data_IF_232531972795
#
_entry.id   IF_232531972795
#
_cell.length_a   1.000
_cell.length_b   1.000
_cell.length_c   1.000
_cell.angle_alpha   90.00
_cell.angle_beta   90.00
_cell.angle_gamma   90.00
#
_symmetry.space_group_name_H-M   'P 1'
#
loop_
_entity.id
_entity.type
_entity.pdbx_description
1 polymer ?
#
# COMPACT_ATOMS: atom_id res chain seq x y z
N UNK A 1 10.45 3.56 -43.64
CA UNK A 1 10.84 4.82 -42.55
C UNK A 1 12.68 4.41 -42.98
N UNK A 2 12.76 5.17 -43.29
CA UNK A 2 14.51 4.76 -43.00
C UNK A 2 15.60 3.79 -42.31
N UNK A 3 16.09 3.00 -42.59
CA UNK A 3 16.13 1.92 -41.29
C UNK A 3 17.70 2.10 -41.03
N UNK A 4 18.74 2.84 -42.24
CA UNK A 4 20.14 3.24 -41.80
C UNK A 4 20.52 4.52 -42.17
N UNK A 5 21.25 4.96 -41.23
CA UNK A 5 21.71 6.41 -41.68
C UNK A 5 23.21 6.72 -41.33
N UNK A 6 23.96 7.37 -42.33
CA UNK A 6 25.64 7.10 -42.08
C UNK A 6 25.58 8.34 -41.13
N UNK A 7 26.58 7.90 -39.83
CA UNK A 7 27.01 8.53 -39.19
C UNK A 7 28.51 8.56 -38.98
N UNK A 8 29.01 10.26 -38.41
CA UNK A 8 30.41 10.48 -38.36
C UNK A 8 31.19 8.94 -37.06
N UNK A 9 32.43 9.09 -37.67
CA UNK A 9 33.05 7.75 -36.65
C UNK A 9 32.83 8.50 -34.66
N UNK A 10 33.25 9.96 -34.69
CA UNK A 10 33.21 10.91 -33.21
C UNK A 10 31.82 10.27 -32.59
N UNK A 11 30.92 10.37 -33.55
CA UNK A 11 29.46 9.99 -32.86
C UNK A 11 29.43 8.83 -32.04
N UNK A 12 30.10 7.59 -32.45
CA UNK A 12 30.10 6.41 -31.47
C UNK A 12 31.20 6.80 -30.43
N UNK A 13 32.04 7.57 -30.24
CA UNK A 13 32.92 7.93 -29.61
C UNK A 13 31.97 8.65 -27.97
N UNK A 14 32.51 7.42 -26.82
CA UNK A 14 31.49 7.72 -25.45
C UNK A 14 30.00 7.18 -25.88
N UNK A 15 29.38 6.04 -26.64
CA UNK A 15 28.70 5.50 -26.43
C UNK A 15 29.49 4.18 -25.59
N UNK A 16 28.30 3.10 -24.81
CA UNK A 16 28.58 2.51 -24.52
C UNK A 16 27.91 0.80 -24.86
N UNK A 17 28.86 -0.01 -25.01
CA UNK A 17 28.83 -1.41 -25.49
C UNK A 17 28.07 -2.22 -25.02
N UNK A 18 26.89 -3.00 -25.86
CA UNK A 18 25.78 -3.52 -24.84
C UNK A 18 25.41 -5.18 -24.28
N UNK A 19 27.22 -5.54 -25.54
CA UNK A 19 27.60 -7.30 -24.75
C UNK A 19 28.56 -7.20 -25.16
N UNK A 20 29.23 -8.62 -24.64
CA UNK A 20 30.59 -9.02 -25.25
C UNK A 20 30.82 -9.08 -25.92
N UNK A 21 32.06 -8.39 -26.63
CA UNK A 21 32.63 -8.76 -28.10
C UNK A 21 33.76 -9.62 -28.18
N UNK A 22 33.72 -10.45 -28.87
CA UNK A 22 34.21 -11.38 -29.20
C UNK A 22 35.13 -11.28 -30.51
N UNK A 23 36.82 -11.74 -30.52
CA UNK A 23 37.06 -11.86 -32.13
C UNK A 23 36.92 -13.35 -32.40
N UNK A 24 36.56 -13.70 -33.41
CA UNK A 24 35.84 -15.05 -34.52
C UNK A 24 37.49 -15.38 -34.60
N UNK A 25 38.27 -14.73 -34.78
CA UNK A 25 39.37 -15.95 -34.95
C UNK A 25 40.37 -16.26 -33.88
N UNK A 26 40.15 -15.54 -33.02
CA UNK A 26 41.27 -15.63 -31.87
C UNK A 26 40.47 -16.17 -30.56
N UNK A 27 39.21 -15.72 -30.45
CA UNK A 27 38.44 -15.81 -29.18
C UNK A 27 38.61 -15.14 -28.10
N UNK A 28 38.91 -14.01 -28.30
CA UNK A 28 39.53 -13.22 -27.10
C UNK A 28 38.33 -12.51 -26.89
N UNK A 29 38.32 -11.42 -25.63
CA UNK A 29 37.21 -10.74 -25.53
C UNK A 29 37.66 -9.09 -25.85
N UNK A 30 37.55 -8.44 -26.91
CA UNK A 30 37.94 -7.30 -27.47
C UNK A 30 37.17 -6.05 -26.80
N UNK A 31 36.44 -5.88 -26.52
CA UNK A 31 35.00 -5.14 -25.65
C UNK A 31 34.64 -6.02 -24.26
N UNK A 32 34.24 -5.24 -22.95
CA UNK A 32 33.52 -6.08 -22.39
C UNK A 32 32.06 -5.36 -22.62
N UNK A 33 30.90 -5.71 -21.91
CA UNK A 33 29.50 -5.20 -22.18
C UNK A 33 29.55 -4.39 -20.80
N UNK A 34 29.40 -3.20 -21.24
CA UNK A 34 29.01 -1.87 -20.56
C UNK A 34 30.27 -0.88 -20.53
N UNK A 35 31.61 -1.56 -21.29
CA UNK A 35 32.80 -0.64 -21.51
C UNK A 35 32.17 0.55 -22.13
N UNK A 36 32.97 1.75 -22.25
CA UNK A 36 32.90 2.40 -23.32
C UNK A 36 33.69 3.11 -24.29
N UNK A 37 33.25 3.20 -25.71
CA UNK A 37 33.97 2.85 -26.93
C UNK A 37 34.45 4.35 -27.12
N UNK A 38 36.04 4.24 -27.23
CA UNK A 38 36.94 4.98 -27.28
C UNK A 38 37.63 4.57 -28.68
N UNK A 39 38.35 5.75 -29.35
CA UNK A 39 39.10 5.77 -30.30
C UNK A 39 39.87 4.62 -30.42
N UNK A 40 40.69 4.13 -29.28
CA UNK A 40 40.94 2.62 -29.52
C UNK A 40 40.80 1.26 -29.86
N UNK A 41 39.70 1.38 -28.94
CA UNK A 41 38.67 0.45 -28.76
C UNK A 41 38.20 0.32 -30.42
N UNK A 42 37.25 1.07 -31.13
CA UNK A 42 37.27 1.47 -32.28
C UNK A 42 38.03 0.77 -33.46
N UNK A 43 39.40 1.34 -33.25
CA UNK A 43 40.48 0.40 -34.29
C UNK A 43 41.24 -0.83 -33.62
N UNK A 44 40.61 -1.64 -32.60
CA UNK A 44 40.34 -2.61 -32.71
C UNK A 44 39.42 -3.54 -32.93
N UNK A 45 38.23 -3.17 -32.95
CA UNK A 45 37.06 -3.52 -33.34
C UNK A 45 37.05 -3.50 -35.02
N UNK A 46 37.82 -2.94 -35.55
CA UNK A 46 37.58 -2.64 -37.20
C UNK A 46 38.81 -3.68 -37.52
N UNK A 47 39.70 -3.51 -36.90
CA UNK A 47 40.74 -5.02 -37.12
C UNK A 47 40.51 -6.49 -36.99
N UNK A 48 39.46 -6.36 -36.24
CA UNK A 48 39.13 -8.00 -36.11
C UNK A 48 37.99 -8.20 -36.66
N UNK A 49 37.54 -7.17 -37.51
CA UNK A 49 36.44 -7.11 -38.80
C UNK A 49 34.87 -7.36 -38.38
N UNK A 50 34.95 -6.50 -37.31
CA UNK A 50 33.25 -6.52 -36.64
C UNK A 50 32.31 -5.55 -37.11
N UNK A 51 31.23 -5.66 -38.00
CA UNK A 51 30.67 -4.89 -38.35
C UNK A 51 29.48 -4.85 -38.13
N UNK A 52 28.90 -5.32 -37.03
CA UNK A 52 27.36 -5.65 -36.01
C UNK A 52 28.28 -5.23 -34.78
N UNK A 53 27.73 -3.29 -33.92
CA UNK A 53 28.09 -3.32 -32.98
C UNK A 53 26.71 -2.56 -32.04
N UNK A 54 26.23 -3.06 -30.95
CA UNK A 54 25.23 -3.06 -30.10
C UNK A 54 25.70 -2.08 -29.51
N UNK A 55 25.17 -0.95 -29.29
CA UNK A 55 25.09 0.07 -27.87
C UNK A 55 24.21 0.24 -27.28
N UNK A 56 24.52 0.78 -26.16
CA UNK A 56 23.49 1.11 -25.09
C UNK A 56 22.83 2.64 -25.48
N UNK A 57 21.41 2.37 -25.84
CA UNK A 57 20.63 3.57 -26.14
C UNK A 57 20.63 4.85 -24.66
N UNK A 58 21.35 5.58 -24.51
CA UNK A 58 20.93 6.57 -23.68
C UNK A 58 21.03 7.94 -23.98
N UNK A 59 20.67 8.89 -23.53
CA UNK A 59 19.77 10.11 -23.32
C UNK A 59 19.40 10.94 -22.17
N UNK A 60 19.90 12.52 -22.37
CA UNK A 60 20.31 13.07 -21.06
C UNK A 60 18.53 13.52 -21.02
N UNK A 61 17.88 13.36 -21.38
CA UNK A 61 15.91 13.99 -21.39
C UNK A 61 15.07 12.86 -20.77
N UNK A 62 15.59 11.42 -21.18
CA UNK A 62 13.77 10.12 -20.97
C UNK A 62 14.69 9.30 -21.15
N UNK A 63 15.79 9.00 -21.10
CA UNK A 63 16.65 7.64 -21.01
C UNK A 63 18.13 7.45 -20.47
N UNK A 64 17.82 7.81 -19.21
CA UNK A 64 19.29 7.79 -18.52
C UNK A 64 19.95 6.77 -18.35
N UNK A 65 21.39 6.77 -18.16
CA UNK A 65 22.51 5.71 -18.24
C UNK A 65 22.82 5.13 -16.69
N UNK A 66 21.49 5.37 -15.92
CA UNK A 66 21.75 4.52 -14.62
C UNK A 66 22.17 3.35 -14.35
N UNK A 67 21.57 2.27 -14.86
CA UNK A 67 22.28 0.66 -14.41
C UNK A 67 23.50 1.00 -15.23
N UNK A 68 23.87 1.56 -16.49
CA UNK A 68 25.30 1.30 -16.70
C UNK A 68 26.45 1.70 -15.67
N UNK A 69 25.71 3.39 -15.20
CA UNK A 69 26.86 3.80 -14.02
C UNK A 69 26.63 2.86 -12.51
N UNK A 70 25.97 2.49 -12.56
CA UNK A 70 25.47 1.18 -11.71
C UNK A 70 26.53 0.42 -11.55
N UNK A 71 26.75 -0.22 -12.37
CA UNK A 71 27.21 -1.43 -13.00
C UNK A 71 29.14 -1.25 -13.28
N UNK A 72 29.44 0.43 -13.45
CA UNK A 72 30.52 0.41 -13.00
C UNK A 72 31.33 0.36 -11.98
N UNK A 73 30.51 0.86 -10.82
CA UNK A 73 30.73 1.11 -9.55
C UNK A 73 30.90 -0.05 -8.60
N UNK A 74 30.39 -1.20 -9.43
CA UNK A 74 29.75 -2.71 -8.68
C UNK A 74 31.53 -3.22 -9.35
N UNK A 75 31.96 -3.79 -7.84
CA UNK A 75 33.31 -4.34 -7.78
C UNK A 75 32.80 -6.10 -7.84
N UNK A 76 31.61 -6.62 -8.03
CA UNK A 76 31.25 -7.90 -7.47
C UNK A 76 31.34 -8.48 -9.22
N UNK A 77 31.49 -9.45 -9.23
CA UNK A 77 32.06 -10.11 -10.92
C UNK A 77 31.24 -11.16 -11.44
N UNK A 78 31.12 -11.94 -10.31
CA UNK A 78 29.69 -12.88 -10.27
C UNK A 78 29.11 -12.96 -9.86
N UNK A 79 27.69 -14.21 -9.37
CA UNK A 79 26.45 -14.20 -9.07
C UNK A 79 26.99 -14.59 -7.25
N UNK A 80 28.26 -15.27 -7.19
CA UNK A 80 28.17 -16.08 -5.57
C UNK A 80 29.15 -14.85 -4.98
N UNK A 81 29.88 -13.78 -5.84
CA UNK A 81 30.54 -12.94 -5.20
C UNK A 81 29.54 -12.10 -4.84
N UNK A 82 28.52 -11.50 -5.45
CA UNK A 82 27.55 -10.68 -5.14
C UNK A 82 26.23 -10.92 -4.06
N UNK A 83 26.32 -12.75 -4.00
CA UNK A 83 25.56 -13.18 -2.44
C UNK A 83 26.77 -13.13 -1.44
N UNK A 84 27.54 -13.44 -1.68
CA UNK A 84 28.78 -12.85 -0.44
C UNK A 84 28.73 -11.79 0.35
N UNK A 85 28.67 -10.47 -0.66
CA UNK A 85 28.41 -9.46 -0.32
C UNK A 85 27.13 -8.76 0.40
N UNK A 86 26.25 -9.35 0.39
CA UNK A 86 24.52 -9.80 0.52
C UNK A 86 25.00 -10.18 1.97
N UNK A 87 25.67 -11.58 2.06
CA UNK A 87 25.50 -11.94 2.98
C UNK A 87 26.49 -11.39 4.10
N UNK A 88 27.82 -10.76 4.15
CA UNK A 88 28.49 -9.72 4.90
C UNK A 88 28.11 -8.40 5.23
N UNK A 89 26.70 -8.08 4.49
CA UNK A 89 25.98 -6.90 4.44
C UNK A 89 24.87 -7.66 5.82
N UNK A 90 24.39 -8.22 5.71
CA UNK A 90 23.50 -8.73 6.57
C UNK A 90 23.93 -9.32 7.66
N UNK A 91 25.13 -10.08 8.05
CA UNK A 91 25.65 -10.75 9.27
C UNK A 91 27.47 -9.86 9.11
N UNK A 92 27.71 -8.61 9.43
CA UNK A 92 29.38 -8.65 10.07
C UNK A 92 29.79 -9.35 10.64
N UNK A 93 30.85 -10.54 10.08
CA UNK A 93 31.51 -10.85 11.13
C UNK A 93 31.71 -12.17 10.92
N UNK A 94 30.59 -13.14 10.40
CA UNK A 94 30.26 -14.07 10.55
C UNK A 94 31.27 -15.15 8.88
N UNK A 95 31.86 -15.88 9.11
CA UNK A 95 32.58 -16.37 7.31
C UNK A 95 31.82 -16.79 6.43
N UNK A 96 31.83 -16.36 5.47
CA UNK A 96 30.98 -16.87 4.50
C UNK A 96 30.88 -18.01 4.06
N UNK A 97 30.23 -18.87 4.08
CA UNK A 97 30.18 -20.70 3.70
C UNK A 97 29.57 -20.65 2.45
N UNK A 98 29.54 -21.53 1.48
CA UNK A 98 28.73 -21.49 0.29
C UNK A 98 27.16 -21.96 0.42
N UNK A 99 27.11 -22.74 1.17
CA UNK A 99 25.72 -23.40 1.75
C UNK A 99 25.12 -22.41 2.51
N UNK A 100 25.47 -21.63 3.64
CA UNK A 100 25.10 -20.56 4.28
C UNK A 100 24.53 -19.41 3.48
N UNK A 101 25.49 -19.18 2.81
CA UNK A 101 25.53 -17.92 1.56
C UNK A 101 24.11 -18.19 0.61
N UNK A 102 24.02 -19.12 0.49
CA UNK A 102 22.64 -19.71 -0.59
C UNK A 102 21.63 -19.86 0.48
N UNK A 103 21.44 -20.76 1.28
CA UNK A 103 20.63 -20.55 1.83
C UNK A 103 20.08 -19.62 2.61
N UNK A 104 21.08 -18.11 3.01
CA UNK A 104 20.56 -16.93 3.74
C UNK A 104 19.72 -16.64 1.94
N UNK A 105 20.37 -16.62 1.51
CA UNK A 105 19.65 -15.61 -0.07
C UNK A 105 18.27 -16.17 0.15
N UNK A 106 18.02 -17.68 -0.46
CA UNK A 106 16.89 -18.53 -0.84
C UNK A 106 15.35 -17.70 0.46
N UNK A 107 16.10 -17.96 1.59
CA UNK A 107 15.14 -17.23 2.74
C UNK A 107 14.78 -16.12 3.06
N UNK A 108 15.37 -14.78 2.46
CA UNK A 108 15.17 -13.70 2.48
C UNK A 108 14.28 -13.34 1.56
N UNK A 109 13.49 -13.84 -0.02
CA UNK A 109 12.81 -13.63 -0.78
C UNK A 109 11.72 -14.82 -1.42
N UNK A 110 12.47 -15.94 -1.71
CA UNK A 110 12.13 -17.09 -2.00
C UNK A 110 11.30 -18.08 -1.70
N UNK A 111 11.71 -18.11 -0.09
CA UNK A 111 11.08 -19.14 0.86
C UNK A 111 9.64 -18.50 1.49
N UNK A 112 8.84 -19.36 0.99
CA UNK A 112 7.29 -19.23 1.59
C UNK A 112 7.02 -19.54 3.39
N UNK A 113 8.07 -19.89 4.22
CA UNK A 113 8.14 -19.67 5.44
C UNK A 113 8.88 -18.40 6.19
N UNK A 114 9.36 -17.46 5.61
CA UNK A 114 9.88 -16.61 5.89
C UNK A 114 9.81 -15.47 5.20
N UNK A 115 9.07 -15.43 3.81
CA UNK A 115 8.23 -14.46 3.42
C UNK A 115 6.84 -14.76 2.70
N UNK A 116 6.45 -13.49 2.88
CA UNK A 116 4.91 -13.32 2.21
C UNK A 116 3.62 -12.40 2.48
N UNK A 117 4.01 -11.72 1.13
CA UNK A 117 3.52 -11.39 0.58
C UNK A 117 2.19 -10.76 0.67
N UNK A 118 1.57 -11.66 1.27
CA UNK A 118 -0.05 -12.15 1.24
C UNK A 118 -1.10 -11.61 0.25
N UNK A 119 -2.23 -11.79 0.04
CA UNK A 119 -3.01 -11.54 -1.02
C UNK A 119 -3.04 -10.76 -1.44
N UNK A 120 -3.15 -9.36 -0.21
CA UNK A 120 -3.48 -8.02 -0.56
C UNK A 120 -1.84 -7.49 -1.12
N UNK A 121 -0.56 -8.10 -0.15
CA UNK A 121 0.55 -7.55 -1.20
C UNK A 121 0.60 -8.00 -2.76
N UNK A 122 0.65 -9.13 -3.11
CA UNK A 122 0.22 -9.83 -4.41
C UNK A 122 -0.05 -8.51 -5.20
N UNK A 123 -2.10 -8.36 -4.65
CA UNK A 123 -2.56 -7.68 -5.45
C UNK A 123 -2.13 -6.51 -5.81
N UNK A 124 -1.76 -5.56 -4.94
CA UNK A 124 -1.19 -4.40 -4.77
C UNK A 124 -0.15 -4.19 -6.24
N UNK A 125 1.12 -5.39 -5.68
CA UNK A 125 2.22 -5.48 -6.35
C UNK A 125 2.12 -5.21 -7.59
N UNK A 126 0.95 -6.56 -8.16
CA UNK A 126 0.52 -6.54 -9.53
C UNK A 126 -0.42 -5.43 -10.23
N UNK A 127 -1.29 -4.75 -9.36
CA UNK A 127 -1.83 -3.39 -9.63
C UNK A 127 -0.94 -2.29 -10.21
N UNK A 128 0.10 -2.53 -9.55
CA UNK A 128 1.48 -1.58 -9.49
C UNK A 128 2.14 -1.45 -10.56
N UNK A 129 2.33 -2.83 -11.07
CA UNK A 129 3.19 -3.46 -12.01
C UNK A 129 2.31 -3.47 -13.41
N UNK A 130 1.26 -3.23 -13.96
CA UNK A 130 0.25 -3.16 -14.16
C UNK A 130 0.49 -4.61 -15.17
N UNK A 131 0.07 -5.44 -13.95
CA UNK A 131 -0.25 -6.73 -14.62
C UNK A 131 -1.68 -7.53 -14.22
N UNK A 132 -2.34 -8.04 -15.22
CA UNK A 132 -4.13 -8.15 -15.30
C UNK A 132 -4.46 -9.11 -14.31
N UNK A 133 -3.70 -9.83 -13.76
CA UNK A 133 -3.58 -10.62 -12.57
C UNK A 133 -3.45 -10.32 -11.15
N UNK A 134 -4.58 -10.17 -10.01
CA UNK A 134 -4.95 -10.14 -8.79
C UNK A 134 -4.33 -11.06 -8.11
N UNK A 135 -4.25 -11.95 -8.45
CA UNK A 135 -3.18 -13.08 -7.48
C UNK A 135 -2.21 -13.63 -7.96
N UNK A 136 -1.62 -14.86 -7.46
CA UNK A 136 0.05 -14.78 -7.49
C UNK A 136 0.68 -15.60 -6.56
N UNK A 137 2.10 -16.27 -6.65
CA UNK A 137 2.97 -16.24 -5.73
C UNK A 137 3.13 -15.63 -4.57
N UNK A 138 2.87 -16.07 -3.43
CA UNK A 138 3.07 -14.91 -2.26
C UNK A 138 4.84 -14.89 -2.07
N UNK A 139 5.50 -15.36 -2.68
CA UNK A 139 6.81 -14.75 -2.86
C UNK A 139 7.76 -14.15 -3.66
N UNK A 140 8.84 -13.81 -3.63
CA UNK A 140 9.15 -12.75 -4.51
C UNK A 140 9.64 -13.55 -5.63
N UNK A 141 9.81 -13.09 -7.41
CA UNK A 141 10.34 -13.44 -8.24
C UNK A 141 11.51 -12.78 -8.80
N UNK A 142 12.51 -13.09 -9.34
CA UNK A 142 13.22 -12.03 -10.42
C UNK A 142 12.24 -11.12 -11.02
N UNK A 143 11.48 -11.88 -12.07
CA UNK A 143 10.86 -10.72 -12.52
C UNK A 143 9.44 -10.19 -12.16
N UNK A 144 9.96 -10.03 -11.02
CA UNK A 144 9.03 -9.33 -9.95
C UNK A 144 10.19 -8.15 -9.47
N UNK A 145 11.30 -8.23 -8.95
CA UNK A 145 12.35 -7.43 -8.80
C UNK A 145 13.08 -6.70 -10.18
N UNK A 146 13.05 -6.87 -11.07
CA UNK A 146 13.31 -6.91 -12.73
C UNK A 146 12.19 -5.60 -12.78
N UNK A 147 10.78 -6.10 -12.46
CA UNK A 147 9.61 -4.98 -13.11
C UNK A 147 10.03 -3.80 -11.95
N UNK A 148 9.94 -4.01 -10.48
CA UNK A 148 9.83 -2.86 -9.79
C UNK A 148 11.62 -1.64 -10.48
N UNK A 149 12.30 -2.25 -10.83
CA UNK A 149 13.59 -1.98 -11.35
C UNK A 149 13.53 -0.93 -12.32
N UNK A 150 12.59 -1.54 -13.43
CA UNK A 150 12.12 -0.57 -14.57
C UNK A 150 11.01 0.67 -14.73
N UNK A 151 10.59 0.25 -13.22
CA UNK A 151 8.66 1.03 -12.80
C UNK A 151 10.64 2.90 -12.14
N UNK A 152 10.96 2.50 -10.95
CA UNK A 152 12.05 3.00 -10.80
C UNK A 152 12.82 4.24 -11.58
N UNK A 153 13.55 3.16 -12.86
CA UNK A 153 14.05 4.04 -13.64
C UNK A 153 12.89 4.75 -14.13
N UNK A 154 11.69 4.18 -15.35
CA UNK A 154 10.82 5.23 -15.91
C UNK A 154 10.99 6.30 -15.26
N UNK A 155 10.30 6.44 -13.54
CA UNK A 155 9.82 7.27 -12.96
C UNK A 155 11.16 8.66 -12.78
N UNK A 156 12.30 7.91 -12.51
CA UNK A 156 13.22 9.23 -12.82
C UNK A 156 13.27 9.65 -14.22
N UNK A 157 13.04 9.08 -15.16
CA UNK A 157 13.08 9.25 -16.42
C UNK A 157 11.72 10.36 -16.62
N UNK A 158 11.12 10.62 -15.58
CA UNK A 158 9.73 11.33 -15.28
C UNK A 158 8.51 10.94 -16.41
N UNK A 159 8.43 9.46 -15.95
CA UNK A 159 7.85 9.00 -16.73
C UNK A 159 6.69 8.17 -15.57
N UNK A 160 5.44 8.42 -15.08
CA UNK A 160 4.52 7.67 -14.49
C UNK A 160 4.41 8.99 -13.08
N UNK A 161 3.52 8.45 -11.88
CA UNK A 161 3.30 9.23 -10.74
C UNK A 161 3.91 8.50 -9.36
N UNK A 162 4.54 9.71 -8.60
CA UNK A 162 5.04 8.59 -7.28
C UNK A 162 3.92 8.64 -6.40
N UNK A 163 3.99 7.35 -6.18
CA UNK A 163 3.46 6.66 -4.99
C UNK A 163 2.67 8.47 -4.05
N UNK A 164 1.34 8.20 -3.65
CA UNK A 164 1.23 8.96 -2.09
C UNK A 164 1.03 7.82 -1.34
N UNK A 165 1.61 8.19 0.03
CA UNK A 165 1.62 7.06 1.43
C UNK A 165 0.32 7.48 1.63
N UNK A 166 -0.06 8.44 1.87
CA UNK A 166 -1.47 9.03 2.43
C UNK A 166 -2.87 8.83 1.94
N UNK A 167 -2.81 8.53 0.71
CA UNK A 167 -3.87 7.82 -0.15
C UNK A 167 -4.76 6.54 0.93
N UNK A 168 -5.88 6.64 1.03
CA UNK A 168 -6.44 5.44 1.56
C UNK A 168 -6.05 3.96 0.41
N UNK A 169 -5.89 4.33 -0.51
CA UNK A 169 -5.75 3.24 -1.32
C UNK A 169 -4.48 2.77 -1.23
N UNK A 170 -3.61 2.92 -0.21
CA UNK A 170 -2.18 2.55 0.16
C UNK A 170 -2.37 2.34 1.63
N UNK A 171 -3.43 2.91 2.42
CA UNK A 171 -3.56 2.63 3.88
C UNK A 171 -4.41 1.10 4.24
N UNK A 172 -4.00 -0.01 4.39
CA UNK A 172 -5.03 -0.54 5.11
C UNK A 172 -5.80 -0.74 6.67
N UNK A 173 -6.48 -0.94 6.60
CA UNK A 173 -7.65 -0.82 8.26
C UNK A 173 -6.67 -2.80 8.46
N UNK A 174 -6.31 -2.70 9.85
CA UNK A 174 -6.17 -4.42 10.07
C UNK A 174 -7.36 -4.80 11.09
N UNK A 175 -8.76 -5.67 10.92
CA UNK A 175 -9.30 -6.22 12.39
C UNK A 175 -8.78 -6.89 13.26
N UNK A 176 -9.46 -7.19 14.54
CA UNK A 176 -9.17 -7.78 14.99
C UNK A 176 -8.81 -9.48 14.92
N UNK A 177 -9.64 -9.46 13.82
CA UNK A 177 -9.77 -11.37 13.56
C UNK A 177 -8.20 -11.73 12.80
N UNK A 178 -7.71 -10.66 12.14
CA UNK A 178 -6.58 -10.65 11.25
C UNK A 178 -4.94 -10.30 12.27
N UNK A 179 -5.28 -9.20 13.17
CA UNK A 179 -4.26 -9.12 14.58
C UNK A 179 -4.00 -10.65 15.08
N UNK A 180 -5.30 -10.97 15.49
CA UNK A 180 -5.21 -12.45 16.44
C UNK A 180 -4.57 -13.63 15.46
N UNK A 181 -4.99 -13.43 14.23
CA UNK A 181 -4.27 -14.93 13.50
C UNK A 181 -3.43 -14.53 13.58
N UNK A 182 -2.31 -13.62 13.05
CA UNK A 182 -0.65 -13.54 12.88
C UNK A 182 -0.37 -13.92 14.59
N UNK A 183 -0.82 -13.18 15.90
CA UNK A 183 -0.25 -13.85 16.61
C UNK A 183 -0.21 -15.53 17.13
N UNK A 184 -1.68 -16.20 16.43
CA UNK A 184 -1.84 -17.53 16.62
C UNK A 184 -0.85 -18.26 15.54
N UNK A 185 -0.66 -17.62 14.51
CA UNK A 185 0.30 -18.38 13.48
C UNK A 185 2.02 -18.49 14.15
N UNK A 186 1.84 -16.89 14.97
CA UNK A 186 3.36 -17.29 15.94
C UNK A 186 3.70 -17.87 16.73
N UNK A 187 2.15 -18.28 17.08
CA UNK A 187 1.97 -19.61 18.37
C UNK A 187 2.45 -20.95 17.70
N UNK A 188 2.10 -21.12 16.06
CA UNK A 188 1.99 -22.68 15.92
C UNK A 188 3.34 -23.12 15.52
N UNK A 189 3.71 -21.48 14.53
CA UNK A 189 5.44 -21.65 14.31
C UNK A 189 6.04 -21.95 15.85
N UNK A 190 6.00 -21.88 16.62
CA UNK A 190 6.77 -22.29 17.90
C UNK A 190 6.41 -23.37 18.22
N UNK A 191 5.08 -24.15 18.29
CA UNK A 191 4.86 -25.44 18.29
C UNK A 191 5.74 -26.61 17.45
N UNK A 192 5.30 -25.96 15.49
CA UNK A 192 5.95 -26.78 14.87
C UNK A 192 7.29 -27.22 15.04
N UNK A 193 8.34 -26.07 15.54
CA UNK A 193 9.80 -25.92 15.48
C UNK A 193 9.40 -27.20 16.53
N UNK A 194 8.89 -27.04 17.67
CA UNK A 194 9.31 -27.85 18.65
C UNK A 194 8.54 -29.61 18.69
N UNK A 195 7.94 -29.70 18.03
CA UNK A 195 7.27 -30.76 17.26
C UNK A 195 8.25 -31.30 16.51
N UNK A 196 8.76 -30.35 15.68
CA UNK A 196 9.79 -30.94 14.29
C UNK A 196 11.14 -31.83 15.28
N UNK A 197 11.59 -31.08 16.55
CA UNK A 197 12.76 -31.38 17.04
C UNK A 197 12.29 -32.84 17.85
N UNK A 198 11.68 -32.60 18.61
CA UNK A 198 11.15 -33.67 19.41
C UNK A 198 10.73 -35.13 18.31
N UNK A 199 10.23 -34.84 17.17
CA UNK A 199 10.24 -36.20 16.44
C UNK A 199 11.60 -36.21 15.87
N UNK A 200 12.23 -35.53 15.56
CA UNK A 200 13.82 -35.91 15.40
C UNK A 200 14.60 -36.43 16.25
N UNK A 201 14.28 -36.33 17.44
CA UNK A 201 14.65 -37.27 18.65
C UNK A 201 13.80 -38.42 19.13
N UNK A 202 12.51 -38.91 18.47
CA UNK A 202 11.93 -39.68 18.96
C UNK A 202 12.63 -41.24 18.02
N UNK A 203 13.13 -42.02 18.74
CA UNK A 203 13.63 -43.40 18.34
C UNK A 203 12.87 -44.45 19.06
N UNK A 204 11.96 -44.63 18.33
CA UNK A 204 11.25 -46.11 19.50
C UNK A 204 10.30 -46.23 20.27
N UNK A 205 9.71 -45.16 21.20
CA UNK A 205 8.39 -45.11 21.69
C UNK A 205 7.04 -44.98 21.31
N UNK A 206 6.19 -45.38 21.05
CA UNK A 206 4.37 -45.33 20.90
C UNK A 206 4.37 -43.77 21.10
N UNK A 207 4.60 -42.64 20.73
CA UNK A 207 4.41 -41.18 20.98
C UNK A 207 2.88 -40.99 20.18
N UNK A 208 2.27 -40.16 20.98
CA UNK A 208 0.52 -40.11 20.63
C UNK A 208 0.72 -38.91 20.20
N UNK A 209 -0.17 -38.00 19.52
CA UNK A 209 -0.35 -36.96 18.68
C UNK A 209 -0.52 -35.83 20.33
N UNK A 210 -0.88 -36.07 21.23
CA UNK A 210 -1.63 -35.24 22.32
C UNK A 210 -0.01 -35.12 23.21
N UNK A 211 0.82 -35.79 23.44
CA UNK A 211 2.18 -35.68 23.47
C UNK A 211 3.22 -34.56 23.37
N UNK A 212 2.90 -34.26 22.19
CA UNK A 212 3.76 -33.53 20.94
C UNK A 212 3.00 -31.99 21.07
N UNK A 213 1.73 -31.93 21.33
CA UNK A 213 1.07 -30.57 21.27
C UNK A 213 1.37 -29.98 22.52
N UNK A 214 1.36 -28.77 22.74
CA UNK A 214 1.55 -28.19 23.84
C UNK A 214 0.85 -26.63 23.97
N UNK A 215 -0.17 -26.17 24.48
CA UNK A 215 -1.38 -25.11 24.56
C UNK A 215 -0.22 -23.86 25.02
N UNK A 216 0.80 -24.48 25.83
CA UNK A 216 1.12 -23.07 26.38
C UNK A 216 1.50 -21.85 25.67
N UNK A 217 2.15 -22.50 24.24
CA UNK A 217 2.95 -21.27 23.84
C UNK A 217 1.78 -20.68 23.00
N UNK A 218 0.34 -21.38 22.43
CA UNK A 218 -0.37 -20.20 22.03
C UNK A 218 -0.71 -19.61 22.83
N UNK A 219 -1.10 -20.13 24.13
CA UNK A 219 -2.53 -19.69 24.63
C UNK A 219 -1.80 -18.08 25.58
N UNK A 220 -0.30 -18.11 26.27
CA UNK A 220 0.74 -17.35 26.08
C UNK A 220 0.79 -15.88 24.74
N UNK A 221 0.84 -16.76 23.87
CA UNK A 221 1.13 -15.12 22.94
C UNK A 221 -0.66 -14.69 22.41
N UNK A 222 -1.50 -15.29 22.67
CA UNK A 222 -2.93 -14.84 23.10
C UNK A 222 -3.35 -13.92 24.20
N UNK A 223 -2.46 -14.21 24.99
CA UNK A 223 -2.99 -13.65 26.60
C UNK A 223 -1.85 -12.09 26.14
N UNK A 224 -0.65 -12.15 25.42
CA UNK A 224 -0.05 -11.36 25.84
C UNK A 224 -0.46 -10.56 24.79
N UNK A 225 -1.29 -10.44 23.71
CA UNK A 225 -1.74 -9.75 22.52
C UNK A 225 -3.14 -9.27 23.31
N UNK A 226 -4.09 -9.51 24.25
CA UNK A 226 -5.10 -9.26 24.51
C UNK A 226 -4.84 -8.21 25.91
N UNK A 227 -3.62 -8.85 26.23
CA UNK A 227 -3.31 -8.46 27.68
C UNK A 227 -2.51 -6.66 27.73
N UNK A 228 -1.58 -7.09 26.84
CA UNK A 228 -0.57 -6.00 26.61
C UNK A 228 -0.25 -4.62 25.29
N UNK A 229 -1.17 -5.74 24.43
CA UNK A 229 -1.05 -4.65 23.03
C UNK A 229 -1.85 -3.47 23.46
N UNK A 230 -1.37 -2.02 22.76
CA UNK A 230 -1.65 -0.79 22.88
C UNK A 230 -2.89 -0.65 21.82
N UNK A 231 -3.58 -1.64 21.39
CA UNK A 231 -4.62 -1.61 20.50
C UNK A 231 -5.58 -2.45 21.44
N UNK A 232 -5.39 -3.32 22.51
CA UNK A 232 -6.29 -3.36 23.01
C UNK A 232 -6.71 -2.87 24.86
N UNK A 233 -7.40 -1.75 24.37
CA UNK A 233 -7.87 -0.66 25.32
C UNK A 233 -9.41 -1.23 25.84
N UNK A 234 -9.10 -0.84 27.77
CA UNK A 234 -10.43 -0.78 28.45
C UNK A 234 -11.47 0.27 27.76
N UNK A 235 -12.74 -0.53 27.31
CA UNK A 235 -13.98 0.05 26.59
C UNK A 235 -14.34 1.50 27.27
N UNK A 236 -14.23 2.37 26.65
CA UNK A 236 -14.71 4.11 26.96
C UNK A 236 -16.56 3.44 26.99
N UNK A 237 -16.97 3.65 28.28
CA UNK A 237 -18.57 3.10 28.77
C UNK A 237 -19.18 4.06 29.20
N UNK A 238 -18.71 5.59 29.39
CA UNK A 238 -19.56 7.08 30.02
C UNK A 238 -20.76 6.75 29.06
N UNK A 239 -20.97 6.36 27.90
CA UNK A 239 -22.47 6.53 27.42
C UNK A 239 -22.35 5.67 25.70
N UNK A 240 -24.01 5.14 25.32
CA UNK A 240 -23.91 4.34 24.39
C UNK A 240 -22.92 4.87 23.24
N UNK A 241 -23.03 5.97 22.88
CA UNK A 241 -22.28 6.67 21.93
C UNK A 241 -20.68 6.93 22.12
N UNK A 242 -20.04 6.63 23.61
CA UNK A 242 -19.09 6.90 23.44
C UNK A 242 -18.06 5.04 23.25
N UNK A 243 -19.45 4.18 23.52
CA UNK A 243 -18.76 2.70 23.33
C UNK A 243 -19.28 2.31 21.89
N UNK A 244 -20.11 3.06 21.20
CA UNK A 244 -20.05 2.62 19.70
C UNK A 244 -19.09 3.36 18.87
N UNK A 245 -18.39 4.90 19.10
CA UNK A 245 -17.22 5.13 18.29
C UNK A 245 -16.40 4.79 18.51
N UNK A 246 -15.80 4.17 20.23
CA UNK A 246 -14.48 3.35 20.57
C UNK A 246 -14.25 2.40 19.51
N UNK A 247 -15.77 1.52 19.47
CA UNK A 247 -15.54 0.17 18.40
C UNK A 247 -15.55 0.50 17.17
N UNK A 248 -15.71 1.68 16.52
CA UNK A 248 -15.35 2.03 15.46
C UNK A 248 -14.12 3.27 15.02
N UNK A 249 -13.99 3.14 16.01
CA UNK A 249 -12.33 3.64 15.85
C UNK A 249 -10.97 3.50 15.10
N UNK A 250 -10.46 4.01 13.89
CA UNK A 250 -9.06 3.56 13.44
C UNK A 250 -7.89 4.69 14.11
N UNK A 251 -6.79 3.53 14.10
CA UNK A 251 -5.09 4.10 14.73
C UNK A 251 -4.70 3.79 13.43
N UNK A 252 -3.45 4.56 13.58
CA UNK A 252 -2.54 4.58 12.70
C UNK A 252 -1.38 3.99 13.71
N UNK A 253 -1.57 4.55 15.27
CA UNK A 253 -0.50 3.95 16.28
C UNK A 253 -0.66 2.34 16.33
N UNK A 254 0.39 1.35 16.68
CA UNK A 254 0.44 0.45 17.32
C UNK A 254 1.53 -0.76 16.45
N UNK A 255 1.67 -2.14 16.59
CA UNK A 255 2.89 -2.94 15.92
C UNK A 255 2.39 -2.58 14.48
N UNK A 256 3.10 -2.61 13.63
CA UNK A 256 3.48 -2.32 12.25
C UNK A 256 2.79 -1.03 11.92
N UNK A 257 2.29 -0.01 12.36
CA UNK A 257 1.80 1.50 12.21
C UNK A 257 3.32 2.15 12.65
N UNK A 258 2.70 3.65 12.96
CA UNK A 258 3.46 4.95 12.94
C UNK A 258 3.96 4.86 15.06
N UNK A 259 4.92 5.12 15.04
CA UNK A 259 4.96 5.88 16.80
C UNK A 259 4.91 7.54 16.37
N UNK A 260 4.22 7.69 17.59
CA UNK A 260 3.80 8.95 18.08
C UNK A 260 4.81 10.27 17.64
N UNK A 261 6.14 9.84 17.65
CA UNK A 261 7.37 10.49 17.18
C UNK A 261 7.61 10.80 16.11
N UNK A 262 7.58 9.81 15.19
CA UNK A 262 7.90 9.59 13.84
C UNK A 262 6.91 9.71 12.79
N UNK A 263 5.75 10.40 13.44
CA UNK A 263 4.09 10.67 12.72
C UNK A 263 4.72 11.96 11.95
N UNK A 264 5.26 12.51 11.36
CA UNK A 264 5.22 13.77 10.63
C UNK A 264 3.73 14.65 10.86
N UNK A 265 3.79 15.97 9.98
CA UNK A 265 2.73 16.63 9.57
C UNK A 265 2.03 16.14 8.46
N UNK A 266 2.07 15.75 7.14
CA UNK A 266 1.68 15.26 6.30
C UNK A 266 0.61 14.21 6.91
N UNK A 267 1.06 13.26 7.60
CA UNK A 267 0.09 11.55 7.67
C UNK A 267 -0.86 12.11 8.92
N UNK A 268 -1.06 12.98 9.15
CA UNK A 268 -1.86 13.80 10.52
C UNK A 268 -3.40 14.38 9.64
N UNK A 269 -2.66 15.32 8.18
CA UNK A 269 -3.84 16.47 8.09
C UNK A 269 -5.15 15.21 7.13
N UNK A 270 -5.87 15.65 6.76
CA UNK A 270 -7.28 15.19 6.11
C UNK A 270 -6.58 15.15 4.43
N UNK A 271 -6.25 13.86 3.97
CA UNK A 271 -6.17 13.83 2.59
C UNK A 271 -7.95 13.54 1.84
N UNK A 272 -7.90 14.08 0.91
CA UNK A 272 -8.95 13.80 0.23
C UNK A 272 -9.77 12.24 0.18
N UNK A 273 -8.41 11.24 0.02
CA UNK A 273 -9.42 10.26 0.60
C UNK A 273 -10.39 9.72 1.11
N UNK A 274 -10.53 10.18 2.37
CA UNK A 274 -10.54 9.94 3.90
C UNK A 274 -12.13 10.81 3.17
N UNK A 275 -12.77 11.03 2.37
CA UNK A 275 -14.55 11.72 2.22
C UNK A 275 -14.93 10.57 1.99
N UNK A 276 -16.14 10.11 2.73
CA UNK A 276 -17.23 8.91 2.66
C UNK A 276 -16.57 8.09 3.75
N UNK A 277 -15.25 7.85 4.10
CA UNK A 277 -14.23 6.75 4.41
C UNK A 277 -14.09 6.78 6.19
N UNK A 278 -13.51 8.21 6.28
CA UNK A 278 -12.92 8.68 7.41
C UNK A 278 -13.57 9.84 8.05
N UNK A 279 -13.98 9.67 9.09
CA UNK A 279 -14.26 11.47 9.26
C UNK A 279 -13.65 12.44 9.27
N UNK A 280 -13.14 13.51 8.79
CA UNK A 280 -12.55 14.75 9.04
C UNK A 280 -12.48 14.91 10.04
N UNK A 281 -13.69 15.30 10.96
CA UNK A 281 -13.88 15.98 12.15
C UNK A 281 -13.91 15.51 13.64
N UNK A 282 -14.10 13.69 13.67
CA UNK A 282 -14.25 13.18 14.96
C UNK A 282 -12.30 12.60 15.18
N UNK A 283 -11.72 13.43 15.61
CA UNK A 283 -10.14 12.94 15.94
C UNK A 283 -10.31 13.67 17.42
N UNK A 284 -9.29 13.16 17.96
CA UNK A 284 -8.95 13.50 20.10
C UNK A 284 -8.21 14.99 19.37
N UNK A 285 -8.12 15.56 20.76
CA UNK A 285 -7.35 16.52 20.45
C UNK A 285 -6.04 16.47 21.08
N UNK A 286 -5.00 17.43 20.64
CA UNK A 286 -3.50 17.24 21.31
C UNK A 286 -2.73 16.41 20.52
N UNK A 287 -1.76 15.80 21.71
CA UNK A 287 -0.50 14.59 20.49
C UNK A 287 -1.36 13.71 19.75
N UNK A 288 -2.25 13.33 19.64
CA UNK A 288 -3.12 12.06 18.84
C UNK A 288 -3.69 12.69 17.99
N UNK A 289 -3.66 14.10 17.28
CA UNK A 289 -5.01 14.31 16.65
C UNK A 289 -4.02 14.00 14.66
N UNK A 290 -5.08 13.54 14.14
CA UNK A 290 -4.96 13.02 12.65
C UNK A 290 -4.69 11.44 12.76
N UNK A 291 -4.27 10.67 13.99
CA UNK A 291 -3.50 9.62 14.42
C UNK A 291 -4.38 8.07 14.97
N UNK A 292 -5.81 8.93 15.16
CA UNK A 292 -6.77 8.55 15.54
C UNK A 292 -7.90 9.05 14.98
N UNK A 293 -8.69 8.27 14.55
CA UNK A 293 -9.95 9.01 13.61
C UNK A 293 -11.13 8.02 13.94
N UNK A 294 -12.17 8.26 13.65
CA UNK A 294 -13.32 7.44 13.27
C UNK A 294 -13.98 7.36 11.85
N UNK A 295 -14.40 6.08 11.93
CA UNK A 295 -14.85 5.53 10.59
C UNK A 295 -16.18 6.07 10.28
N UNK A 296 -16.46 6.65 9.35
CA UNK A 296 -17.55 7.63 8.87
C UNK A 296 -18.89 6.67 8.32
N UNK A 297 -19.95 7.28 8.56
CA UNK A 297 -21.47 5.97 8.64
C UNK A 297 -21.55 5.58 7.62
N UNK A 298 -21.41 5.11 6.53
CA UNK A 298 -21.36 4.17 5.63
C UNK A 298 -20.23 3.70 5.22
N UNK A 299 -19.00 4.03 5.53
CA UNK A 299 -17.78 3.44 5.11
C UNK A 299 -17.71 1.81 5.82
N UNK A 300 -17.35 0.99 5.32
CA UNK A 300 -17.61 -0.21 4.89
C UNK A 300 -15.79 -0.57 5.04
N UNK A 301 -15.55 -2.04 4.81
CA UNK A 301 -14.17 -3.08 4.69
C UNK A 301 -14.42 -3.97 3.36
N UNK A 302 -13.45 -3.76 2.85
CA UNK A 302 -13.64 -4.50 1.50
C UNK A 302 -13.21 -5.88 2.60
N UNK A 303 -12.88 -7.21 1.18
CA UNK A 303 -12.76 -8.43 1.30
C UNK A 303 -11.05 -8.12 1.46
N UNK A 304 -10.15 -7.48 1.37
CA UNK A 304 -8.97 -6.67 1.40
C UNK A 304 -8.48 -6.15 2.56
N UNK A 305 -9.15 -5.46 3.26
CA UNK A 305 -9.20 -4.56 4.21
C UNK A 305 -8.96 -3.59 3.96
N UNK A 306 -9.07 -2.78 2.38
CA UNK A 306 -9.76 -1.55 2.71
C UNK A 306 -10.58 -0.70 2.52
N UNK A 307 -11.11 0.61 3.15
CA UNK A 307 -12.19 1.02 3.24
C UNK A 307 -12.74 1.86 1.91
N UNK A 308 -14.01 1.44 1.94
CA UNK A 308 -14.97 1.67 0.98
C UNK A 308 -16.58 2.69 1.01
N UNK A 309 -16.62 3.25 0.13
CA UNK A 309 -18.02 4.06 0.64
C UNK A 309 -18.91 3.79 -0.28
N UNK A 310 -20.29 3.92 -0.37
CA UNK A 310 -21.83 3.76 -1.05
C UNK A 310 -21.35 4.64 -1.97
N UNK A 311 -21.72 4.64 -3.55
CA UNK A 311 -22.22 5.61 -4.55
C UNK A 311 -23.47 5.14 -5.22
N UNK A 312 -24.24 6.38 -5.75
CA UNK A 312 -25.44 5.60 -6.69
C UNK A 312 -25.31 6.06 -8.01
N UNK A 313 -24.90 4.79 -9.06
CA UNK A 313 -24.18 5.02 -10.29
C UNK A 313 -25.70 5.59 -11.18
N UNK A 314 -25.10 6.46 -11.93
CA UNK A 314 -25.79 7.27 -13.33
C UNK A 314 -25.30 6.45 -14.76
N UNK A 315 -26.21 6.59 -14.96
CA UNK A 315 -26.61 6.37 -16.50
C UNK A 315 -27.50 7.33 -17.42
N UNK A 316 -27.04 8.15 -18.09
CA UNK A 316 -27.31 8.66 -19.21
C UNK A 316 -28.02 10.30 -18.02
N UNK A 317 -27.31 10.44 -17.32
CA UNK A 317 -27.77 11.81 -16.53
C UNK A 317 -28.93 11.09 -15.64
N UNK A 318 -29.13 10.17 -15.42
CA UNK A 318 -30.52 9.63 -14.45
C UNK A 318 -29.49 9.42 -13.52
N UNK A 319 -29.96 8.96 -12.26
CA UNK A 319 -29.30 8.78 -10.94
C UNK A 319 -30.50 7.63 -10.55
N UNK A 320 -30.08 6.39 -10.50
CA UNK A 320 -30.11 4.82 -10.12
C UNK A 320 -30.73 4.75 -8.83
N UNK A 321 -30.98 4.13 -8.61
CA UNK A 321 -31.18 3.36 -6.57
C UNK A 321 -29.93 2.29 -6.32
N UNK A 322 -29.45 1.88 -7.73
CA UNK A 322 -28.54 1.01 -7.96
C UNK A 322 -27.05 1.88 -6.79
N UNK A 323 -26.64 0.91 -6.04
CA UNK A 323 -25.73 1.03 -5.00
C UNK A 323 -24.18 0.38 -5.16
N UNK A 324 -23.24 0.69 -5.27
CA UNK A 324 -22.11 0.13 -5.76
C UNK A 324 -21.02 0.71 -4.43
N UNK A 325 -20.46 0.27 -3.89
CA UNK A 325 -19.25 0.49 -3.11
C UNK A 325 -18.17 0.38 -3.52
N UNK A 326 -17.31 1.19 -3.72
CA UNK A 326 -16.01 2.30 -4.10
C UNK A 326 -14.88 2.28 -3.45
N UNK A 327 -13.82 1.43 -3.69
CA UNK A 327 -12.54 1.66 -2.68
C UNK A 327 -11.92 3.21 -3.34
N UNK A 328 -10.65 3.66 -2.53
CA UNK A 328 -10.63 4.97 -2.77
C UNK A 328 -9.36 4.99 -3.80
N UNK A 329 -8.98 3.86 -4.34
CA UNK A 329 -8.69 3.31 -6.03
C UNK A 329 -9.35 3.42 -7.15
N UNK A 330 -10.82 2.98 -6.82
CA UNK A 330 -11.88 3.08 -7.81
C UNK A 330 -12.77 3.94 -7.87
N UNK A 331 -12.41 4.83 -6.29
CA UNK A 331 -13.22 6.13 -6.92
C UNK A 331 -12.20 7.31 -7.53
N UNK A 332 -11.09 6.94 -7.78
CA UNK A 332 -10.24 8.19 -8.66
C UNK A 332 -10.34 8.23 -10.40
N UNK A 333 -11.29 7.00 -10.66
CA UNK A 333 -11.28 6.73 -11.75
C UNK A 333 -13.01 7.14 -12.66
N UNK A 334 -13.26 8.00 -11.61
CA UNK A 334 -14.81 8.23 -12.27
C UNK A 334 -14.90 9.55 -11.38
N UNK A 335 -15.92 10.05 -11.72
CA UNK A 335 -16.34 11.34 -11.85
C UNK A 335 -17.65 11.38 -10.83
N UNK A 336 -17.58 12.04 -9.77
CA UNK A 336 -18.77 11.69 -8.69
C UNK A 336 -19.11 13.38 -8.40
N UNK A 337 -20.74 13.09 -8.29
CA UNK A 337 -21.58 14.38 -8.33
C UNK A 337 -22.01 14.38 -6.50
N UNK A 338 -21.82 15.48 -6.08
CA UNK A 338 -22.33 15.63 -4.60
C UNK A 338 -23.87 15.43 -4.52
N UNK A 339 -23.92 15.22 -3.62
CA UNK A 339 -25.55 14.30 -2.75
C UNK A 339 -26.41 15.89 -2.83
N UNK A 340 -26.08 16.63 -3.06
CA UNK A 340 -27.08 18.17 -2.76
C UNK A 340 -27.51 18.63 -4.29
N UNK A 341 -26.73 17.95 -5.65
CA UNK A 341 -27.41 18.16 -6.75
C UNK A 341 -28.73 17.77 -6.93
N UNK A 342 -29.29 18.83 -7.70
CA UNK A 342 -30.32 19.13 -7.98
C UNK A 342 -31.32 18.05 -9.08
N UNK A 343 -31.96 17.33 -8.96
CA UNK A 343 -32.73 16.09 -9.63
C UNK A 343 -34.19 16.52 -9.63
N UNK A 344 -34.58 16.35 -10.80
CA UNK A 344 -36.15 16.25 -11.40
C UNK A 344 -36.71 14.86 -10.44
N UNK A 345 -38.13 14.77 -10.86
CA UNK A 345 -39.19 13.70 -10.26
C UNK A 345 -38.85 12.33 -10.64
N UNK A 346 -37.98 12.37 -11.96
CA UNK A 346 -37.43 11.16 -12.84
C UNK A 346 -36.38 10.28 -12.15
N UNK A 347 -35.36 11.24 -11.11
CA UNK A 347 -33.91 10.87 -11.02
C UNK A 347 -32.99 11.52 -11.27
N UNK A 348 -33.21 12.33 -12.48
CA UNK A 348 -32.14 13.12 -13.85
C UNK A 348 -31.96 14.36 -13.04
N UNK A 349 -30.31 14.68 -13.27
CA UNK A 349 -29.77 15.92 -13.00
C UNK A 349 -30.47 17.06 -13.86
N UNK A 350 -30.79 18.31 -13.01
CA UNK A 350 -31.11 19.55 -13.69
C UNK A 350 -30.61 20.23 -14.30
N UNK A 351 -29.39 20.57 -13.16
CA UNK A 351 -28.17 21.42 -13.87
C UNK A 351 -27.33 21.53 -15.14
N UNK A 352 -27.58 22.48 -15.69
CA UNK A 352 -26.53 22.44 -16.66
C UNK A 352 -25.02 21.97 -16.61
N UNK A 353 -24.66 22.45 -15.12
CA UNK A 353 -22.82 22.17 -14.74
C UNK A 353 -23.55 21.97 -12.93
N UNK A 354 -22.97 20.75 -12.95
CA UNK A 354 -23.28 20.22 -11.92
C UNK A 354 -21.48 19.99 -11.24
N UNK A 355 -21.77 20.29 -9.75
CA UNK A 355 -20.37 20.35 -8.95
C UNK A 355 -20.16 18.44 -8.71
N UNK A 356 -18.57 18.48 -8.83
CA UNK A 356 -18.64 17.04 -8.99
C UNK A 356 -17.08 17.05 -8.55
N UNK A 357 -16.54 16.03 -8.06
CA UNK A 357 -15.23 15.46 -7.50
C UNK A 357 -15.08 14.35 -9.00
N UNK A 358 -13.51 15.06 -9.62
CA UNK A 358 -12.22 14.22 -10.37
C UNK A 358 -11.21 14.12 -10.15
N UNK A 359 -10.22 12.94 -9.70
CA UNK A 359 -9.00 12.95 -9.13
C UNK A 359 -8.71 13.48 -7.84
N UNK A 360 -10.01 13.68 -6.88
CA UNK A 360 -10.13 14.65 -5.56
C UNK A 360 -10.33 15.98 -5.43
N UNK A 361 -10.04 16.72 -6.84
CA UNK A 361 -10.23 17.86 -7.04
C UNK A 361 -12.14 18.14 -7.37
N UNK A 362 -12.28 19.67 -7.06
CA UNK A 362 -13.91 20.15 -6.77
C UNK A 362 -14.48 20.43 -8.45
N UNK A 363 -14.58 20.05 -9.42
CA UNK A 363 -14.92 20.26 -11.24
C UNK A 363 -16.40 20.43 -10.84
N UNK A 364 -16.56 21.40 -12.28
CA UNK A 364 -17.73 21.91 -12.87
C UNK A 364 -18.27 21.33 -14.00
N UNK A 365 -18.86 20.32 -14.03
CA UNK A 365 -19.11 19.32 -14.89
C UNK A 365 -20.62 19.25 -15.78
N UNK A 366 -20.50 18.52 -17.19
CA UNK A 366 -22.17 18.61 -17.62
C UNK A 366 -22.53 17.21 -17.05
N UNK A 367 -23.78 16.97 -16.76
CA UNK A 367 -24.38 15.88 -16.64
C UNK A 367 -24.43 14.96 -16.73
N UNK A 368 -23.85 14.59 -18.24
CA UNK A 368 -23.91 13.39 -18.91
C UNK A 368 -22.23 12.79 -18.73
N UNK A 369 -21.06 13.40 -17.91
CA UNK A 369 -19.67 12.86 -17.46
C UNK A 369 -20.22 12.66 -16.29
N UNK A 370 -20.81 12.66 -16.00
CA UNK A 370 -21.19 12.28 -14.37
C UNK A 370 -21.38 10.52 -14.33
N UNK A 371 -20.56 9.77 -13.81
CA UNK A 371 -21.17 8.04 -13.52
C UNK A 371 -21.22 8.04 -11.72
N UNK A 372 -21.16 8.58 -10.97
CA UNK A 372 -21.41 8.36 -10.08
C UNK A 372 -21.85 9.63 -8.76
N UNK A 373 -22.82 9.34 -7.63
CA UNK A 373 -23.66 10.37 -7.11
C UNK A 373 -23.37 9.88 -5.31
N UNK A 374 -23.42 10.59 -4.63
CA UNK A 374 -22.97 10.32 -3.39
C UNK A 374 -24.64 10.15 -2.80
N UNK A 375 -24.56 9.00 -1.82
CA UNK A 375 -25.85 8.58 -1.35
C UNK A 375 -26.21 9.31 -0.46
N UNK A 376 -26.01 10.09 0.55
CA UNK A 376 -26.40 10.80 1.46
C UNK A 376 -25.17 12.23 1.83
N UNK A 377 -25.78 13.14 1.97
CA UNK A 377 -24.95 14.56 2.66
C UNK A 377 -23.79 13.82 4.23
N UNK A 378 -24.95 13.13 4.72
CA UNK A 378 -24.15 12.94 6.52
C UNK A 378 -23.08 11.78 5.98
N UNK A 379 -22.50 11.33 5.06
CA UNK A 379 -21.99 10.04 4.61
C UNK A 379 -20.20 10.57 4.90
N UNK A 380 -20.27 11.61 4.96
CA UNK A 380 -19.01 11.99 4.95
C UNK A 380 -18.93 12.02 6.41
N UNK A 381 -19.69 12.08 7.53
CA UNK A 381 -19.16 11.94 8.78
C UNK A 381 -19.41 10.79 9.58
N UNK A 382 -19.02 11.21 10.89
CA UNK A 382 -19.14 9.89 12.13
C UNK A 382 -20.45 9.74 12.34
N UNK A 383 -20.84 8.91 13.17
CA UNK A 383 -21.70 8.40 14.02
C UNK A 383 -21.93 10.04 15.43
N UNK A 384 -20.40 10.15 15.91
CA UNK A 384 -20.98 11.51 16.78
C UNK A 384 -20.90 12.51 16.16
N UNK A 385 -20.16 12.90 14.97
CA UNK A 385 -20.40 14.01 14.29
C UNK A 385 -21.74 14.25 13.57
N UNK A 386 -22.46 13.44 13.41
CA UNK A 386 -23.89 13.41 12.92
C UNK A 386 -25.10 13.61 13.47
N UNK A 387 -24.43 13.75 14.98
CA UNK A 387 -25.52 13.72 16.23
C UNK A 387 -25.70 15.24 16.37
N UNK A 388 -24.55 16.18 16.09
CA UNK A 388 -24.95 17.95 15.96
C UNK A 388 -25.92 18.40 14.95
N UNK A 389 -26.50 18.87 15.71
CA UNK A 389 -27.40 19.41 14.66
C UNK A 389 -27.10 20.97 14.03
N UNK A 390 -27.55 21.22 12.98
CA UNK A 390 -26.98 22.48 12.08
C UNK A 390 -25.19 22.39 11.98
N UNK A 391 -24.59 21.58 11.98
CA UNK A 391 -22.91 21.10 11.59
C UNK A 391 -22.59 21.97 10.80
N UNK A 392 -23.50 21.96 9.50
CA UNK A 392 -22.93 23.33 8.48
C UNK A 392 -22.55 24.54 9.28
N UNK A 393 -23.37 25.16 10.33
CA UNK A 393 -23.05 26.90 10.74
C UNK A 393 -22.31 26.50 12.04
N UNK A 394 -21.58 25.49 11.97
CA UNK A 394 -20.37 25.42 12.93
C UNK A 394 -18.85 25.19 12.66
N UNK A 395 -17.90 26.06 12.70
CA UNK A 395 -16.51 25.78 12.53
C UNK A 395 -16.09 24.42 12.88
N UNK A 396 -15.36 24.05 12.23
CA UNK A 396 -14.53 22.70 11.92
C UNK A 396 -14.06 22.16 14.00
N UNK A 397 -13.15 23.38 14.05
CA UNK A 397 -12.35 22.86 15.19
C UNK A 397 -13.74 23.28 16.52
N UNK A 398 -14.73 23.72 16.23
CA UNK A 398 -16.15 23.70 17.45
C UNK A 398 -17.03 22.51 17.46
N UNK A 399 -16.95 21.68 15.85
CA UNK A 399 -18.02 20.40 15.47
C UNK A 399 -17.15 19.22 16.15
N UNK A 400 -15.56 19.53 15.95
CA UNK A 400 -14.82 18.67 16.72
C UNK A 400 -15.21 18.64 18.38
N UNK A 401 -14.66 19.73 18.92
CA UNK A 401 -14.74 20.09 20.47
C UNK A 401 -16.30 18.95 20.83
N UNK A 402 -17.31 19.44 20.19
CA UNK A 402 -18.75 19.19 20.60
C UNK A 402 -18.81 17.90 19.98
N UNK A 403 -18.21 16.84 19.21
CA UNK A 403 -18.06 15.50 18.84
C UNK A 403 -17.60 14.76 20.25
N UNK A 404 -16.47 15.73 20.40
CA UNK A 404 -15.45 14.83 22.04
C UNK A 404 -16.01 14.57 23.15
N UNK A 405 -17.08 15.82 22.99
CA UNK A 405 -17.59 16.01 24.51
C UNK A 405 -18.35 14.96 24.38
N UNK A 406 -19.34 14.76 23.36
CA UNK A 406 -20.41 13.81 23.29
C UNK A 406 -20.37 12.67 24.46
N UNK A 407 -19.27 11.97 23.81
CA UNK A 407 -18.19 10.84 24.20
C UNK A 407 -18.27 11.31 26.25
N UNK A 408 -18.16 12.11 26.58
CA UNK A 408 -18.09 12.23 28.02
C UNK A 408 -19.38 12.30 28.61
N UNK A 409 -20.32 12.79 28.22
CA UNK A 409 -22.08 13.14 28.80
C UNK A 409 -22.23 11.73 29.67
N UNK A 410 -22.35 11.89 31.03
CA UNK A 410 -22.93 11.19 31.63
C UNK A 410 -24.16 10.62 32.13
N UNK A 411 -24.72 9.69 32.02
CA UNK A 411 -26.58 9.43 31.89
C UNK A 411 -26.74 9.87 32.85
N UNK A 412 -27.80 10.49 32.87
CA UNK A 412 -28.67 11.62 34.42
C UNK A 412 -29.18 10.12 34.28
N UNK A 413 -30.18 9.85 36.03
CA UNK A 413 -31.23 9.61 36.34
C UNK A 413 -32.52 9.22 35.36
N UNK A 414 -32.91 10.44 34.65
CA UNK A 414 -33.84 10.90 33.98
C UNK A 414 -33.48 11.43 32.61
N UNK A 415 -33.09 10.26 31.56
CA UNK A 415 -33.04 10.80 30.32
C UNK A 415 -34.01 12.03 29.33
N UNK A 416 -33.98 12.71 28.86
CA UNK A 416 -34.88 13.64 28.20
C UNK A 416 -34.13 13.81 26.88
N UNK A 417 -35.22 13.74 26.10
CA UNK A 417 -35.47 13.61 24.46
C UNK A 417 -34.63 14.67 24.13
N UNK A 418 -33.42 14.72 23.12
CA UNK A 418 -33.24 16.12 22.62
C UNK A 418 -34.56 16.50 21.65
N UNK A 419 -34.72 17.87 22.06
CA UNK A 419 -35.80 18.69 21.50
C UNK A 419 -35.22 18.73 19.86
N UNK A 420 -34.46 18.84 19.26
CA UNK A 420 -33.97 19.61 18.63
C UNK A 420 -32.96 18.26 17.88
N UNK A 421 -32.97 17.24 17.24
CA UNK A 421 -32.05 16.36 16.52
C UNK A 421 -31.71 16.22 15.28
N UNK A 422 -30.71 14.94 15.12
CA UNK A 422 -30.52 15.08 13.31
C UNK A 422 -31.68 13.90 12.63
N UNK A 423 -32.04 13.24 13.45
CA UNK A 423 -32.58 11.69 13.24
C UNK A 423 -32.04 10.42 13.07
N UNK A 424 -30.77 10.59 13.25
CA UNK A 424 -29.42 9.45 13.26
C UNK A 424 -29.77 9.13 15.17
N UNK A 425 -30.25 9.57 16.03
CA UNK A 425 -30.31 9.13 17.56
C UNK A 425 -30.86 7.67 17.50
N UNK A 426 -31.89 7.64 16.92
CA UNK A 426 -32.81 6.52 16.90
C UNK A 426 -31.84 5.14 16.81
N UNK A 427 -31.03 5.44 15.52
CA UNK A 427 -30.16 4.22 14.84
C UNK A 427 -28.51 4.15 16.15
N UNK A 428 -28.36 4.98 16.11
CA UNK A 428 -26.90 5.23 16.98
C UNK A 428 -27.46 4.88 18.76
#
# INVERSE_FOLDING_TARGET
>A
GTTHISVPEDFLVGRVVARNIVDGDTGEIIAKANDELTEALLKKLRTAGIQDLQVIYTNELDQGAYISQTLRSDETVDEFAARVAIYRMMRPGEPPTEDAVQALFQRLFYSADTYDLSRVGRMKFNARVGRDESEGAMTLSNDDILSVVKILVELRNGRGEVDDIDHLGNRRVRCVGELAENQYRSGLARIEKAVKERLGQAETEALMPHDLINSKPISAALKEFFGASQLSQFMDQTNPLSEITHKRRVSALGPGGLTRERAGFEVRDVHPTHYGRVCPIETPEGPNIGLINSLALYAQLNDYGFLETPYRRVIDSKVTNQIDYLSAIEEGKYIIAQANASLDAEGRLTDELVSAREHGDSVLTTPERIQYMDVAPTQIVSVAASLVPFLEHDDANRALMGANMQRQAVPVLRPEKAFVGTGVERVA
#
